data_IF_929900636999
#
_entry.id   IF_929900636999
#
_cell.length_a   1.000
_cell.length_b   1.000
_cell.length_c   1.000
_cell.angle_alpha   90.00
_cell.angle_beta   90.00
_cell.angle_gamma   90.00
#
_symmetry.space_group_name_H-M   'P 1'
#
loop_
_entity.id
_entity.type
_entity.pdbx_description
1 polymer ?
#
# COMPACT_ATOMS: atom_id res chain seq x y z
N UNK A 1 26.89 5.68 -3.26
CA UNK A 1 26.14 6.03 -4.71
C UNK A 1 25.14 6.70 -4.11
N UNK A 2 24.15 7.55 -5.05
CA UNK A 2 23.18 8.80 -4.44
C UNK A 2 21.81 7.58 -4.08
N UNK A 3 21.12 7.96 -2.90
CA UNK A 3 19.91 7.28 -2.66
C UNK A 3 18.89 6.92 -3.61
N UNK A 4 19.00 7.60 -4.57
CA UNK A 4 18.36 7.02 -6.00
C UNK A 4 18.41 6.11 -6.43
N UNK A 5 19.92 5.50 -6.48
CA UNK A 5 20.38 4.66 -7.83
C UNK A 5 20.03 3.54 -6.84
N UNK A 6 20.54 3.41 -5.27
CA UNK A 6 20.14 2.24 -4.38
C UNK A 6 18.95 1.83 -3.88
N UNK A 7 17.78 3.04 -4.20
CA UNK A 7 16.63 3.03 -3.87
C UNK A 7 16.06 1.93 -5.74
N UNK A 8 16.41 2.55 -6.33
CA UNK A 8 16.15 2.07 -8.01
C UNK A 8 16.59 0.51 -8.17
N UNK A 9 17.93 -0.14 -7.56
CA UNK A 9 18.34 -1.23 -7.42
C UNK A 9 17.37 -2.14 -7.09
N UNK A 10 17.01 -1.98 -5.61
CA UNK A 10 16.14 -2.48 -4.49
C UNK A 10 14.72 -3.08 -5.66
N UNK A 11 14.30 -2.04 -5.80
CA UNK A 11 12.50 -2.08 -6.64
C UNK A 11 13.14 -2.89 -8.05
N UNK A 12 14.05 -2.68 -8.92
CA UNK A 12 14.27 -3.32 -10.28
C UNK A 12 14.07 -5.20 -9.66
N UNK A 13 15.11 -5.18 -8.37
CA UNK A 13 14.92 -6.45 -8.11
C UNK A 13 13.67 -7.37 -7.89
N UNK A 14 12.45 -6.62 -7.65
CA UNK A 14 11.38 -6.92 -7.00
C UNK A 14 10.29 -6.49 -8.12
N UNK A 15 10.29 -5.68 -9.01
CA UNK A 15 9.35 -5.32 -9.80
C UNK A 15 9.57 -5.38 -10.49
N UNK A 16 8.71 -6.00 -11.99
CA UNK A 16 9.26 -6.66 -13.15
C UNK A 16 8.62 -5.13 -14.35
N UNK A 17 8.99 -3.99 -13.55
CA UNK A 17 8.48 -2.74 -14.27
C UNK A 17 8.98 -1.94 -15.48
N UNK A 18 8.50 -1.66 -16.52
CA UNK A 18 9.50 -0.96 -17.29
C UNK A 18 10.40 0.14 -16.52
N UNK A 19 11.73 -0.15 -16.91
CA UNK A 19 12.70 0.94 -15.53
C UNK A 19 12.34 2.95 -15.80
N UNK A 20 11.80 2.91 -16.94
CA UNK A 20 11.31 4.80 -16.39
C UNK A 20 10.76 4.50 -15.11
N UNK A 21 9.38 3.69 -15.02
CA UNK A 21 8.45 3.44 -13.91
C UNK A 21 9.70 3.25 -12.20
N UNK A 22 10.39 2.14 -12.65
CA UNK A 22 10.89 1.69 -11.49
C UNK A 22 11.80 3.66 -10.88
N UNK A 23 12.35 4.11 -12.09
CA UNK A 23 12.62 5.37 -11.75
C UNK A 23 11.89 6.46 -11.57
N UNK A 24 10.67 6.26 -11.65
CA UNK A 24 9.80 7.62 -11.42
C UNK A 24 9.63 6.99 -9.93
N UNK A 25 9.21 5.59 -9.54
CA UNK A 25 8.91 5.48 -8.25
C UNK A 25 10.10 5.93 -6.99
N UNK A 26 11.26 5.77 -7.24
CA UNK A 26 12.67 6.14 -6.79
C UNK A 26 12.45 7.11 -6.30
N UNK A 27 11.94 8.34 -7.23
CA UNK A 27 11.83 9.37 -7.21
C UNK A 27 10.98 10.44 -6.23
N UNK A 28 9.46 9.51 -6.55
CA UNK A 28 8.48 9.90 -6.27
C UNK A 28 8.97 9.56 -4.73
N UNK A 29 9.23 8.13 -4.07
CA UNK A 29 9.70 8.31 -2.90
C UNK A 29 9.98 9.25 -2.00
N UNK A 30 11.73 9.12 -2.50
CA UNK A 30 12.59 10.52 -2.16
C UNK A 30 11.90 11.80 -1.38
N UNK A 31 10.80 12.43 -2.69
CA UNK A 31 10.26 13.38 -3.13
C UNK A 31 9.06 13.21 -1.73
N UNK A 32 8.43 12.58 -1.54
CA UNK A 32 7.44 11.58 -0.69
C UNK A 32 7.98 12.20 0.84
N UNK A 33 8.97 11.41 0.98
CA UNK A 33 9.61 11.79 2.52
C UNK A 33 10.32 13.07 2.51
N UNK A 34 10.78 13.70 1.74
CA UNK A 34 11.43 14.90 1.53
C UNK A 34 10.44 16.33 2.31
N UNK A 35 9.59 15.92 1.53
CA UNK A 35 8.45 16.98 1.32
C UNK A 35 7.06 16.68 1.88
N UNK A 36 6.92 15.31 2.72
CA UNK A 36 6.15 15.19 3.61
C UNK A 36 4.42 15.60 3.16
N UNK A 37 4.02 15.54 2.10
CA UNK A 37 2.78 15.92 1.32
C UNK A 37 2.78 15.21 0.25
N UNK A 38 0.89 14.60 0.11
CA UNK A 38 0.71 13.97 -0.79
C UNK A 38 0.02 15.10 -1.95
N UNK A 39 0.72 16.39 -1.73
CA UNK A 39 0.14 17.69 -2.94
C UNK A 39 1.14 17.29 -3.87
N UNK A 40 0.51 16.84 -5.39
CA UNK A 40 1.27 17.49 -6.47
C UNK A 40 2.74 18.20 -7.11
N UNK A 41 1.53 18.96 -6.37
CA UNK A 41 2.04 20.29 -6.96
C UNK A 41 3.48 20.73 -5.55
N UNK A 42 3.55 20.33 -4.34
CA UNK A 42 4.40 20.50 -3.53
C UNK A 42 5.51 19.43 -3.69
N UNK A 43 5.09 18.25 -4.21
CA UNK A 43 5.65 17.06 -4.22
C UNK A 43 6.84 16.82 -5.70
N UNK A 44 6.34 17.86 -6.84
CA UNK A 44 7.38 18.52 -7.60
C UNK A 44 8.36 19.89 -7.45
N UNK A 45 8.69 19.97 -6.46
CA UNK A 45 9.69 20.67 -5.92
C UNK A 45 11.08 19.83 -4.80
N UNK A 46 10.22 18.65 -4.76
CA UNK A 46 11.07 17.49 -3.90
C UNK A 46 11.74 16.45 -4.92
N UNK A 47 11.67 16.82 -6.23
CA UNK A 47 11.87 15.62 -7.13
C UNK A 47 13.94 16.01 -7.50
N UNK A 48 14.39 16.90 -7.20
CA UNK A 48 16.01 17.24 -7.33
C UNK A 48 16.03 17.15 -8.84
N UNK A 49 17.35 17.89 -9.29
CA UNK A 49 17.66 18.23 -10.74
C UNK A 49 17.08 19.52 -11.08
N UNK A 50 17.38 19.46 -12.77
CA UNK A 50 17.19 20.40 -13.50
C UNK A 50 15.82 20.51 -14.61
N UNK A 51 15.20 20.02 -14.03
CA UNK A 51 13.52 19.80 -15.02
C UNK A 51 13.15 21.00 -14.15
N UNK A 52 11.86 21.21 -14.97
CA UNK A 52 11.17 22.63 -14.88
C UNK A 52 10.02 21.92 -13.87
N UNK A 53 9.53 22.24 -12.56
CA UNK A 53 8.27 21.62 -12.06
C UNK A 53 7.18 21.74 -12.97
N UNK A 54 6.91 22.11 -13.86
CA UNK A 54 5.80 21.59 -14.43
C UNK A 54 6.15 20.82 -14.98
N UNK A 55 7.19 20.20 -15.92
CA UNK A 55 7.51 19.15 -16.33
C UNK A 55 7.52 17.96 -15.15
N UNK A 56 7.44 17.72 -14.24
CA UNK A 56 7.88 17.10 -12.78
C UNK A 56 6.23 16.90 -12.61
N UNK A 57 5.55 18.35 -12.57
CA UNK A 57 4.22 17.56 -12.06
C UNK A 57 3.46 16.93 -13.29
N UNK A 58 3.61 17.34 -14.35
CA UNK A 58 2.92 16.42 -15.68
C UNK A 58 3.38 15.15 -15.97
N UNK A 59 4.46 14.64 -14.89
CA UNK A 59 5.08 13.17 -15.15
C UNK A 59 4.55 12.86 -13.65
N UNK A 60 4.02 13.26 -12.75
CA UNK A 60 3.47 12.74 -11.58
C UNK A 60 2.28 12.78 -12.15
N UNK A 61 1.20 13.62 -12.55
CA UNK A 61 -0.06 12.97 -13.38
C UNK A 61 -0.63 12.14 -14.21
N UNK A 62 0.61 11.86 -15.33
CA UNK A 62 0.65 10.67 -15.90
C UNK A 62 0.81 9.08 -15.18
N UNK A 63 2.12 9.03 -14.56
CA UNK A 63 1.90 8.21 -13.47
C UNK A 63 0.50 7.85 -13.06
N UNK A 64 0.20 8.69 -12.06
CA UNK A 64 -1.08 8.06 -11.52
C UNK A 64 -2.42 8.30 -12.09
N UNK A 65 -2.84 8.52 -13.61
CA UNK A 65 -3.22 8.32 -14.30
C UNK A 65 -3.20 6.93 -14.96
N UNK A 66 -2.32 6.49 -15.30
CA UNK A 66 -1.87 5.55 -16.47
C UNK A 66 -1.02 4.30 -15.93
N UNK A 67 -1.02 4.44 -14.59
CA UNK A 67 -0.29 3.55 -13.87
C UNK A 67 -1.34 2.37 -13.04
N UNK A 68 -1.37 1.53 -13.65
CA UNK A 68 -1.91 0.33 -13.20
C UNK A 68 -0.59 -0.43 -11.85
N UNK A 69 -1.53 -0.33 -10.71
CA UNK A 69 -0.54 -1.06 -9.47
C UNK A 69 -1.31 -2.40 -9.06
N UNK A 70 -0.37 -3.88 -9.36
CA UNK A 70 -0.44 -5.13 -9.23
C UNK A 70 -0.82 -5.44 -7.82
N UNK A 71 -2.01 -4.93 -7.07
CA UNK A 71 -1.69 -5.09 -5.17
C UNK A 71 -1.30 -6.48 -5.08
N UNK A 72 -1.53 -7.10 -5.51
CA UNK A 72 -1.09 -8.72 -5.32
C UNK A 72 0.15 -9.26 -5.16
N UNK A 73 0.92 -8.88 -6.23
CA UNK A 73 2.55 -8.40 -6.40
C UNK A 73 3.10 -7.55 -5.15
N UNK A 74 2.54 -6.42 -4.81
CA UNK A 74 2.87 -5.64 -3.76
C UNK A 74 2.79 -6.22 -2.28
N UNK A 75 1.72 -7.00 -2.39
CA UNK A 75 1.34 -7.23 -0.79
C UNK A 75 2.81 -8.60 -0.37
N UNK A 76 3.15 -9.33 -1.90
CA UNK A 76 4.46 -10.11 -1.58
C UNK A 76 5.42 -9.28 -1.48
N UNK A 77 6.05 -8.36 -2.42
CA UNK A 77 7.01 -8.04 -1.83
C UNK A 77 7.16 -7.19 -0.44
N UNK A 78 6.07 -6.32 -0.35
CA UNK A 78 5.94 -5.88 1.54
C UNK A 78 6.32 -6.69 2.14
N UNK A 79 5.57 -8.05 2.15
CA UNK A 79 5.85 -9.22 2.97
C UNK A 79 7.28 -9.73 3.05
N UNK A 80 8.23 -9.96 1.33
CA UNK A 80 9.22 -10.13 1.69
C UNK A 80 10.37 -9.30 2.25
N UNK A 81 10.02 -7.73 1.95
CA UNK A 81 10.52 -6.52 2.45
C UNK A 81 10.91 -6.54 4.14
N UNK A 82 9.64 -6.72 4.69
CA UNK A 82 9.54 -7.35 6.19
C UNK A 82 10.25 -8.32 7.08
N UNK A 83 10.31 -9.54 6.04
CA UNK A 83 11.19 -10.52 6.48
C UNK A 83 10.25 -11.17 7.81
N UNK A 84 9.07 -11.14 7.57
CA UNK A 84 8.35 -11.65 9.10
C UNK A 84 7.82 -13.07 9.16
N UNK A 85 8.27 -13.62 10.08
CA UNK A 85 8.36 -15.28 10.17
C UNK A 85 7.43 -15.81 10.43
N UNK A 86 6.80 -16.95 10.27
CA UNK A 86 5.52 -18.02 10.01
C UNK A 86 4.92 -17.23 11.57
N UNK A 87 3.22 -17.42 11.55
CA UNK A 87 2.76 -17.28 13.08
C UNK A 87 2.67 -15.70 12.56
N UNK A 88 1.54 -15.59 11.35
CA UNK A 88 1.21 -13.96 11.49
C UNK A 88 0.01 -13.58 12.28
N UNK A 89 0.39 -12.57 12.75
CA UNK A 89 -1.17 -12.33 13.22
C UNK A 89 -1.82 -11.08 12.52
N UNK A 90 -3.00 -11.18 12.10
CA UNK A 90 -3.88 -10.41 11.22
C UNK A 90 -4.61 -9.46 11.59
N UNK A 91 -4.28 -8.26 11.32
CA UNK A 91 -5.44 -7.33 12.13
C UNK A 91 -6.04 -6.45 10.98
N UNK A 92 -7.47 -6.38 11.02
CA UNK A 92 -8.22 -5.62 9.95
C UNK A 92 -8.83 -4.25 10.59
N UNK A 93 -8.58 -3.35 10.10
CA UNK A 93 -8.78 -1.95 10.44
C UNK A 93 -10.04 -1.36 9.36
N UNK A 94 -10.76 -0.53 9.65
CA UNK A 94 -11.61 0.19 8.40
C UNK A 94 -11.53 1.75 8.86
N UNK A 95 -11.32 2.92 7.69
CA UNK A 95 -11.30 3.96 7.77
C UNK A 95 -11.66 4.81 7.15
N UNK A 96 -12.09 6.10 7.14
CA UNK A 96 -13.42 6.57 6.24
C UNK A 96 -13.20 8.44 6.60
N UNK A 97 -13.28 8.38 5.18
CA UNK A 97 -12.56 9.95 4.51
C UNK A 97 -13.64 10.32 3.94
N UNK A 98 -13.72 12.10 3.98
CA UNK A 98 -14.54 12.35 3.03
C UNK A 98 -13.67 13.41 2.50
N UNK A 99 -14.10 13.46 1.11
CA UNK A 99 -13.34 14.49 -0.09
C UNK A 99 -14.31 15.61 -0.48
N UNK A 100 -14.36 16.61 -0.11
CA UNK A 100 -15.38 17.17 -0.87
C UNK A 100 -16.97 16.49 -0.68
N UNK A 101 -17.66 16.02 -1.50
CA UNK A 101 -18.93 15.26 -1.37
C UNK A 101 -18.55 13.74 -1.26
N UNK A 102 -17.68 13.28 -1.91
CA UNK A 102 -17.16 11.81 -1.75
C UNK A 102 -16.84 11.07 -0.69
N UNK A 103 -17.46 10.23 -0.11
CA UNK A 103 -16.80 9.21 0.76
C UNK A 103 -15.82 8.21 0.45
N UNK A 104 -14.16 7.92 1.12
CA UNK A 104 -13.89 7.03 0.98
C UNK A 104 -13.70 5.83 2.38
N UNK A 105 -14.00 4.89 1.94
CA UNK A 105 -14.28 3.80 3.36
C UNK A 105 -12.93 2.67 2.95
N UNK A 106 -12.15 2.78 3.29
CA UNK A 106 -11.26 1.76 2.98
C UNK A 106 -11.20 0.53 4.11
N UNK A 107 -11.34 -0.78 3.92
CA UNK A 107 -11.18 -1.71 5.01
C UNK A 107 -9.97 -2.73 4.59
N UNK A 108 -9.22 -2.51 5.55
CA UNK A 108 -7.78 -2.67 5.42
C UNK A 108 -7.16 -3.97 5.70
N UNK A 109 -6.89 -4.89 5.30
CA UNK A 109 -6.09 -6.38 6.16
C UNK A 109 -4.43 -5.99 6.25
N UNK A 110 -4.16 -6.03 7.43
CA UNK A 110 -2.80 -5.90 7.73
C UNK A 110 -1.93 -7.44 8.22
N UNK A 111 -0.56 -7.23 8.61
CA UNK A 111 0.00 -8.23 9.53
C UNK A 111 0.64 -7.19 10.39
N UNK A 112 0.60 -7.83 11.67
CA UNK A 112 0.81 -7.39 12.93
C UNK A 112 2.39 -8.13 13.23
N UNK A 113 3.51 -6.97 12.93
CA UNK A 113 4.59 -7.62 13.51
C UNK A 113 5.61 -6.69 14.86
N UNK A 114 5.93 -6.61 15.86
CA UNK A 114 6.87 -5.86 16.43
C UNK A 114 5.86 -4.71 16.90
N UNK A 115 4.57 -4.73 16.93
CA UNK A 115 3.65 -3.85 17.46
C UNK A 115 3.24 -2.87 16.17
N UNK A 116 3.52 -2.89 14.87
CA UNK A 116 3.52 -2.50 14.06
C UNK A 116 2.48 -3.29 12.96
N UNK A 117 1.47 -2.73 12.08
CA UNK A 117 0.60 -3.11 11.33
C UNK A 117 1.15 -2.85 9.98
N UNK A 118 1.33 -4.00 9.08
CA UNK A 118 1.72 -3.68 7.64
C UNK A 118 0.49 -4.23 7.04
N UNK A 119 0.11 -2.93 5.77
CA UNK A 119 -1.52 -3.39 5.33
C UNK A 119 -0.70 -4.32 4.23
N UNK A 120 -1.30 -5.54 4.00
CA UNK A 120 -1.28 -6.09 2.62
C UNK A 120 -2.19 -6.29 1.55
N UNK A 121 -3.69 -5.70 2.28
CA UNK A 121 -4.70 -6.13 1.65
C UNK A 121 -6.07 -5.02 1.53
N UNK A 122 -6.67 -4.22 0.67
CA UNK A 122 -7.31 -3.40 1.13
C UNK A 122 -8.91 -3.80 0.44
N UNK A 123 -9.95 -3.00 0.88
CA UNK A 123 -11.24 -2.86 0.16
C UNK A 123 -11.51 -1.44 0.30
N UNK A 124 -11.82 -0.96 -0.91
CA UNK A 124 -12.86 0.47 -1.32
C UNK A 124 -14.72 -0.11 -0.93
N UNK A 125 -14.99 0.35 0.32
CA UNK A 125 -16.41 -0.02 0.21
C UNK A 125 -17.41 0.80 -0.01
N UNK A 126 -18.21 0.36 -1.28
CA UNK A 126 -18.92 1.64 -1.93
C UNK A 126 -20.22 1.86 -0.46
N UNK A 127 -19.74 2.20 0.51
CA UNK A 127 -21.06 2.39 1.59
C UNK A 127 -20.14 3.21 2.35
N UNK A 128 -21.15 4.28 3.70
CA UNK A 128 -20.50 4.79 4.44
C UNK A 128 -20.95 3.59 5.42
N UNK A 129 -19.96 3.55 7.06
CA UNK A 129 -20.52 2.67 8.11
C UNK A 129 -19.65 1.73 7.97
N UNK A 130 -19.83 0.55 8.64
CA UNK A 130 -19.21 -0.79 9.03
C UNK A 130 -18.93 -1.95 7.85
N UNK A 131 -17.99 -2.12 7.26
CA UNK A 131 -18.09 -3.85 6.91
C UNK A 131 -19.21 -4.33 7.53
N UNK A 132 -19.61 -5.73 6.25
CA UNK A 132 -20.51 -6.54 7.35
C UNK A 132 -19.70 -7.32 7.23
N UNK A 133 -20.21 -8.89 7.24
CA UNK A 133 -19.10 -9.84 7.49
C UNK A 133 -18.90 -10.64 6.22
N UNK A 134 -19.70 -10.57 5.19
CA UNK A 134 -19.34 -11.11 3.74
C UNK A 134 -18.33 -10.12 3.25
N UNK A 135 -18.23 -9.19 3.12
CA UNK A 135 -17.05 -8.07 2.77
C UNK A 135 -15.72 -8.17 3.52
N UNK A 136 -16.16 -8.77 4.83
CA UNK A 136 -14.85 -9.13 5.94
C UNK A 136 -14.35 -10.80 5.21
N UNK A 137 -15.33 -11.70 5.11
CA UNK A 137 -14.84 -12.48 5.01
C UNK A 137 -14.40 -12.62 3.46
N UNK A 138 -15.03 -12.18 2.34
CA UNK A 138 -14.09 -11.93 0.67
C UNK A 138 -13.24 -11.46 0.82
N UNK A 139 -12.76 -10.65 1.91
CA UNK A 139 -11.32 -9.73 2.00
C UNK A 139 -10.09 -10.81 2.77
N UNK A 140 -10.54 -11.63 3.71
CA UNK A 140 -10.08 -12.88 3.58
C UNK A 140 -9.80 -14.17 2.98
N UNK A 141 -10.50 -14.64 2.23
CA UNK A 141 -10.43 -15.26 0.59
C UNK A 141 -9.59 -14.72 0.06
N UNK A 142 -9.44 -13.47 -0.27
CA UNK A 142 -8.28 -12.62 -1.46
C UNK A 142 -7.44 -13.00 -0.53
N UNK A 143 -6.86 -12.95 0.56
CA UNK A 143 -5.65 -13.13 1.23
C UNK A 143 -5.22 -14.56 1.26
N UNK A 144 -5.99 -15.80 1.37
CA UNK A 144 -5.94 -17.00 1.59
C UNK A 144 -5.16 -17.18 0.01
N UNK A 145 -5.92 -16.95 -1.13
CA UNK A 145 -5.76 -16.67 -2.34
C UNK A 145 -3.96 -16.40 -2.23
N UNK A 146 -3.76 -15.44 -2.11
CA UNK A 146 -2.68 -14.60 -2.33
C UNK A 146 -1.10 -14.85 -1.50
N UNK A 147 -1.63 -15.76 -0.24
CA UNK A 147 -0.75 -16.31 0.31
C UNK A 147 -1.15 -17.81 1.37
N UNK A 148 -1.56 -19.07 0.46
CA UNK A 148 -2.14 -19.91 0.41
C UNK A 148 -0.99 -20.94 1.36
N UNK A 149 -0.04 -20.61 1.77
CA UNK A 149 0.95 -21.13 2.81
C UNK A 149 0.77 -20.41 4.24
N UNK A 150 0.23 -19.53 4.24
CA UNK A 150 0.75 -18.50 5.61
C UNK A 150 -0.10 -19.15 6.65
N UNK A 151 0.96 -19.31 7.72
CA UNK A 151 0.69 -19.78 9.18
C UNK A 151 0.15 -18.75 9.59
N UNK A 152 -1.25 -18.70 10.31
CA UNK A 152 -2.00 -17.52 11.10
C UNK A 152 -2.03 -18.17 12.55
N UNK A 153 -1.54 -17.04 13.13
CA UNK A 153 -1.89 -17.08 14.83
C UNK A 153 -3.33 -16.81 15.19
N UNK A 154 -3.41 -15.44 15.19
CA UNK A 154 -4.54 -14.63 15.21
C UNK A 154 -4.65 -13.73 14.55
N UNK A 155 -5.96 -13.41 14.42
CA UNK A 155 -6.85 -12.23 13.84
C UNK A 155 -7.72 -11.54 15.12
N UNK A 156 -6.94 -10.04 14.79
CA UNK A 156 -7.27 -8.85 15.27
C UNK A 156 -8.19 -8.43 14.29
N UNK A 157 -9.39 -7.94 15.06
CA UNK A 157 -10.11 -6.90 14.06
C UNK A 157 -11.29 -6.44 15.48
N UNK A 158 -11.33 -4.91 15.13
CA UNK A 158 -12.39 -4.09 16.24
C UNK A 158 -13.63 -4.47 15.26
N UNK A 159 -14.25 -5.61 16.14
CA UNK A 159 -15.80 -5.95 16.01
C UNK A 159 -16.00 -5.98 17.36
N UNK A 160 -16.93 -5.82 18.00
CA UNK A 160 -17.82 -5.66 19.48
C UNK A 160 -18.31 -7.27 19.52
N UNK A 161 -18.16 -8.04 18.79
CA UNK A 161 -17.64 -9.71 18.60
C UNK A 161 -16.38 -10.29 18.11
N UNK A 162 -15.23 -10.97 19.25
CA UNK A 162 -14.31 -10.98 18.66
C UNK A 162 -15.02 -12.41 17.84
N UNK A 163 -14.67 -13.45 16.84
CA UNK A 163 -14.45 -14.35 15.91
C UNK A 163 -13.22 -15.33 16.50
N UNK A 164 -13.25 -16.47 17.09
CA UNK A 164 -12.89 -17.30 17.07
C UNK A 164 -12.51 -17.84 16.14
N UNK A 165 -11.58 -18.77 15.53
CA UNK A 165 -11.24 -19.77 14.46
C UNK A 165 -10.88 -20.86 15.55
N UNK A 166 -11.59 -21.60 15.27
CA UNK A 166 -10.98 -22.80 16.06
C UNK A 166 -10.57 -24.03 15.04
#
# INVERSE_FOLDING_TARGET
MSQYSELKNVFQEHFDWHGARISFLALFLLALLKVKTVNLKELCLGFGGRALPESSYKRLQRFFQGFDLDDEHLARVVVNWMQIPPGWVLSLDRTTWKFGGHWYNILTLGIVHEGVAFPVLWWMLNKRGNSNSEQRMQLMESFHKRFPNAIMNYFLGDDKKAIKYD
#
